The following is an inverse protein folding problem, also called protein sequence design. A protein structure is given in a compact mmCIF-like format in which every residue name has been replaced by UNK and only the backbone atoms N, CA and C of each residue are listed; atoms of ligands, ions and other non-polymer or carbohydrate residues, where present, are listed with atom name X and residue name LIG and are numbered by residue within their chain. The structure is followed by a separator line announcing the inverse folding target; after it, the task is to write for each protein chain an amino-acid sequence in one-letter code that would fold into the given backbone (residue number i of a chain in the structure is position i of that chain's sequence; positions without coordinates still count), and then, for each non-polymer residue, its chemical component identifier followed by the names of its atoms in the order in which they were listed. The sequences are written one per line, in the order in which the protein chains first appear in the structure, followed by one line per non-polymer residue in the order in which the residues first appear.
data_IF_760587695161
#
_entry.id   IF_760587695161
#
_cell.length_a   1.000
_cell.length_b   1.000
_cell.length_c   1.000
_cell.angle_alpha   90.00
_cell.angle_beta   90.00
_cell.angle_gamma   90.00
#
_symmetry.space_group_name_H-M   'P 1'
#
loop_
_entity.id
_entity.type
_entity.pdbx_description
1 polymer ?
#
# COMPACT_ATOMS: atom_id res chain seq x y z
N UNK A 1 9.38 8.90 -7.85
CA UNK A 1 9.51 7.26 -8.27
C UNK A 1 10.70 6.35 -8.06
N UNK A 2 12.04 6.45 -8.89
CA UNK A 2 13.16 5.50 -8.46
C UNK A 2 12.70 5.07 -7.09
N UNK A 3 12.38 5.68 -5.91
CA UNK A 3 12.48 5.39 -4.58
C UNK A 3 11.29 4.20 -4.47
N UNK A 4 10.18 4.67 -5.00
CA UNK A 4 8.78 3.95 -4.78
C UNK A 4 9.17 2.69 -5.54
N UNK A 5 9.97 2.98 -6.50
CA UNK A 5 10.25 1.55 -7.08
C UNK A 5 11.40 0.50 -6.72
N UNK A 6 12.32 1.07 -5.95
CA UNK A 6 12.89 -0.22 -4.90
C UNK A 6 12.06 -0.30 -4.30
N UNK A 7 11.02 -0.07 -3.68
CA UNK A 7 9.89 -0.69 -2.83
C UNK A 7 8.80 -1.67 -3.29
N UNK A 8 8.59 -1.04 -4.36
CA UNK A 8 7.15 -1.54 -4.90
C UNK A 8 7.43 -2.40 -6.15
N UNK A 9 8.94 -1.88 -6.86
CA UNK A 9 9.11 -2.68 -7.85
C UNK A 9 9.27 -4.44 -7.72
N UNK A 10 10.41 -4.86 -7.34
CA UNK A 10 10.11 -6.12 -7.26
C UNK A 10 9.36 -7.10 -6.74
N UNK A 11 8.36 -6.42 -6.20
CA UNK A 11 6.87 -7.56 -5.46
C UNK A 11 6.09 -7.28 -7.22
N UNK A 12 5.39 -6.26 -7.31
CA UNK A 12 4.40 -5.47 -7.73
C UNK A 12 4.94 -5.19 -9.14
N UNK A 13 6.32 -4.86 -10.28
CA UNK A 13 6.28 -4.13 -10.60
C UNK A 13 6.11 -2.27 -10.93
N UNK A 14 5.94 -2.10 -9.52
CA UNK A 14 5.24 -0.68 -9.46
C UNK A 14 6.06 0.09 -8.78
N UNK A 15 6.17 1.26 -9.39
CA UNK A 15 5.51 2.14 -10.54
C UNK A 15 6.25 2.08 -11.70
N UNK A 16 5.89 1.49 -13.01
CA UNK A 16 6.26 1.11 -14.14
C UNK A 16 6.86 2.51 -14.52
N UNK A 17 8.12 2.74 -15.20
CA UNK A 17 8.57 4.10 -15.79
C UNK A 17 7.51 4.15 -17.42
N UNK A 18 6.85 3.31 -17.69
CA UNK A 18 5.97 3.34 -18.56
C UNK A 18 4.66 3.15 -18.90
N UNK A 19 4.29 3.50 -17.47
CA UNK A 19 2.75 3.39 -17.28
C UNK A 19 2.10 5.04 -18.02
N UNK A 20 1.26 4.54 -19.17
CA UNK A 20 0.23 5.38 -19.44
C UNK A 20 -0.84 5.71 -18.70
N UNK A 21 -1.18 7.12 -19.21
CA UNK A 21 -2.20 7.79 -18.75
C UNK A 21 -3.65 6.67 -18.93
N UNK A 22 -4.04 6.06 -20.02
CA UNK A 22 -5.11 4.60 -19.84
C UNK A 22 -4.88 3.83 -19.39
N UNK A 23 -3.10 3.56 -19.08
CA UNK A 23 -2.89 2.11 -17.85
C UNK A 23 -3.38 2.90 -16.58
N UNK A 24 -2.96 3.89 -15.99
CA UNK A 24 -3.24 4.37 -14.66
C UNK A 24 -4.78 4.26 -14.48
N UNK A 25 -5.69 4.79 -15.70
CA UNK A 25 -6.83 4.84 -15.82
C UNK A 25 -7.67 3.46 -15.51
N UNK A 26 -7.45 2.48 -16.41
CA UNK A 26 -7.65 1.11 -16.38
C UNK A 26 -7.30 0.71 -14.74
N UNK A 27 -6.14 0.70 -13.93
CA UNK A 27 -6.04 0.38 -12.63
C UNK A 27 -6.67 0.89 -11.29
N UNK A 28 -7.06 2.34 -11.26
CA UNK A 28 -7.81 2.62 -11.25
C UNK A 28 -9.42 2.49 -10.94
N UNK A 29 -9.57 1.75 -12.06
CA UNK A 29 -11.37 1.23 -12.29
C UNK A 29 -11.29 -0.19 -11.72
N UNK A 30 -10.28 -0.87 -11.80
CA UNK A 30 -9.80 -2.00 -11.24
C UNK A 30 -9.72 -1.85 -9.23
N UNK A 31 -9.28 -0.93 -8.95
CA UNK A 31 -8.93 -0.61 -8.23
C UNK A 31 -10.46 -0.21 -7.29
N UNK A 32 -11.53 0.33 -7.71
CA UNK A 32 -12.86 0.83 -7.68
C UNK A 32 -14.19 -0.41 -7.44
N UNK A 33 -13.03 -1.52 -8.39
CA UNK A 33 -14.75 -2.84 -8.48
C UNK A 33 -13.79 -3.66 -7.35
N UNK A 34 -12.63 -3.59 -6.94
CA UNK A 34 -12.20 -4.16 -5.79
C UNK A 34 -12.81 -3.82 -4.44
N UNK A 35 -12.77 -2.34 -3.94
CA UNK A 35 -13.47 -1.93 -3.32
C UNK A 35 -14.66 -2.04 -2.66
N UNK A 36 -15.44 -2.07 -4.14
CA UNK A 36 -16.93 -2.07 -3.77
C UNK A 36 -17.22 -3.92 -3.84
N UNK A 37 -16.42 -4.93 -3.77
CA UNK A 37 -16.31 -5.91 -3.73
C UNK A 37 -15.84 -6.57 -2.25
N UNK A 38 -14.91 -5.27 -1.71
CA UNK A 38 -14.14 -5.65 -0.28
C UNK A 38 -13.32 -6.55 -0.54
N UNK A 39 -12.81 -6.44 -1.74
CA UNK A 39 -11.32 -7.52 -1.70
C UNK A 39 -10.29 -6.95 -1.47
N UNK A 40 -9.94 -5.85 -1.64
CA UNK A 40 -8.83 -4.59 -1.08
C UNK A 40 -9.18 -2.98 -1.44
N UNK A 41 -8.73 -2.36 -0.52
CA UNK A 41 -8.55 -0.83 -0.63
C UNK A 41 -7.47 -0.25 -0.93
N UNK A 42 -7.61 0.94 -1.51
CA UNK A 42 -6.45 1.50 -1.81
C UNK A 42 -6.86 3.17 -1.32
N UNK A 43 -6.29 3.98 -0.31
CA UNK A 43 -6.34 5.09 0.04
C UNK A 43 -5.61 6.32 -0.32
N UNK A 44 -5.73 6.89 -1.11
CA UNK A 44 -5.02 8.67 -1.24
C UNK A 44 -5.18 9.32 -0.54
N UNK A 45 -3.72 10.00 -0.15
CA UNK A 45 -3.68 10.48 1.31
C UNK A 45 -3.24 12.42 -0.04
N UNK A 46 -4.48 13.25 0.52
CA UNK A 46 -4.07 14.70 -0.06
C UNK A 46 -3.66 15.64 0.71
N UNK A 47 -3.49 16.53 0.00
CA UNK A 47 -3.55 18.19 1.09
C UNK A 47 -5.23 18.61 0.86
N UNK A 48 -5.44 19.17 2.18
CA UNK A 48 -6.22 19.85 2.59
C UNK A 48 -7.34 20.19 1.82
N UNK A 49 -6.70 20.47 0.77
CA UNK A 49 -7.01 21.36 -0.96
C UNK A 49 -7.77 20.39 -2.08
N UNK A 50 -7.48 19.21 -1.61
CA UNK A 50 -7.47 18.22 -2.87
C UNK A 50 -6.84 18.36 -4.10
N UNK A 51 -5.57 19.19 -3.85
CA UNK A 51 -5.11 19.69 -5.38
C UNK A 51 -3.55 18.71 -5.88
N UNK A 52 -3.33 18.17 -3.99
CA UNK A 52 -2.02 17.15 -4.77
C UNK A 52 -2.05 16.03 -3.72
N UNK A 53 -1.72 15.01 -4.65
CA UNK A 53 -1.34 13.70 -4.34
C UNK A 53 -0.04 13.45 -3.18
N UNK A 54 -0.42 13.35 -2.31
CA UNK A 54 0.99 13.51 -1.33
C UNK A 54 1.44 11.81 -0.72
N UNK A 55 0.79 10.93 -1.25
CA UNK A 55 1.24 9.45 -0.57
C UNK A 55 -0.37 8.37 -1.15
N UNK A 56 0.02 7.48 -0.36
CA UNK A 56 -1.56 5.80 -0.27
C UNK A 56 -1.04 5.29 0.45
N UNK A 57 -2.12 4.92 1.28
CA UNK A 57 -2.26 3.43 1.87
C UNK A 57 -2.93 2.30 1.20
N UNK A 58 -2.48 0.95 1.42
CA UNK A 58 -2.91 -0.21 0.70
C UNK A 58 -3.11 -0.99 1.81
N UNK A 59 -4.32 -1.50 1.58
CA UNK A 59 -4.64 -2.57 2.65
C UNK A 59 -5.40 -3.62 1.46
N UNK A 60 -4.46 -4.73 1.21
CA UNK A 60 -5.01 -6.11 0.57
C UNK A 60 -4.58 -7.51 1.18
N UNK A 61 -5.26 -8.68 0.68
CA UNK A 61 -5.09 -9.79 1.08
C UNK A 61 -4.16 -10.40 1.35
N UNK A 62 -4.16 -10.86 1.89
CA UNK A 62 -2.36 -11.44 1.95
C UNK A 62 -1.48 -12.45 0.76
N UNK A 63 -0.37 -12.19 0.15
CA UNK A 63 -0.35 -12.74 -0.45
C UNK A 63 0.32 -13.67 0.23
N UNK A 64 1.26 -13.63 1.29
CA UNK A 64 2.10 -14.97 1.30
C UNK A 64 1.40 -15.22 3.25
N UNK A 65 1.73 -16.64 3.49
CA UNK A 65 1.54 -17.08 4.55
C UNK A 65 1.52 -16.74 5.86
N UNK A 66 0.98 -16.54 7.02
CA UNK A 66 0.80 -15.57 8.11
C UNK A 66 0.59 -14.33 8.53
N UNK A 67 -0.29 -14.18 7.48
CA UNK A 67 -1.20 -12.67 7.36
C UNK A 67 -2.39 -12.88 7.45
N UNK A 68 -3.43 -12.25 7.81
CA UNK A 68 -4.63 -11.96 7.57
C UNK A 68 -5.24 -10.44 6.40
N UNK A 69 -4.24 -9.84 6.55
CA UNK A 69 -4.36 -8.55 5.48
C UNK A 69 -2.96 -7.99 5.67
N UNK A 70 -2.44 -8.06 4.77
CA UNK A 70 -1.32 -6.77 3.88
C UNK A 70 -1.47 -6.01 4.12
N UNK A 71 -1.19 -4.49 4.76
CA UNK A 71 -1.02 -3.11 4.53
C UNK A 71 0.42 -2.60 4.21
N UNK A 72 0.39 -1.73 3.43
CA UNK A 72 1.77 -1.33 3.15
C UNK A 72 1.17 0.24 2.76
N UNK A 73 2.02 1.18 3.00
CA UNK A 73 1.34 3.04 2.37
C UNK A 73 3.12 3.73 2.19
N UNK A 74 2.90 5.03 1.67
CA UNK A 74 4.11 5.63 0.75
C UNK A 74 3.68 7.26 1.30
N UNK A 75 4.47 8.39 0.93
CA UNK A 75 4.49 9.45 0.82
C UNK A 75 5.38 9.85 -0.64
N UNK A 76 4.82 10.72 -0.82
CA UNK A 76 6.09 11.08 -2.53
C UNK A 76 7.07 11.57 -1.84
N UNK A 77 8.03 11.89 -2.53
CA UNK A 77 9.91 11.85 -2.15
C UNK A 77 10.04 13.30 -1.52
N UNK A 78 9.54 14.26 -0.98
CA UNK A 78 9.36 15.61 -0.92
C UNK A 78 9.03 15.51 0.51
N UNK A 79 7.84 14.55 1.05
CA UNK A 79 7.73 14.17 2.11
C UNK A 79 8.59 13.13 2.89
N UNK A 80 9.74 12.76 2.16
CA UNK A 80 10.51 11.61 3.65
C UNK A 80 10.88 12.56 4.45
N UNK A 81 10.91 12.08 5.68
CA UNK A 81 11.61 12.15 6.95
C UNK A 81 10.91 13.43 7.74
N UNK A 82 9.62 14.17 7.16
CA UNK A 82 8.77 14.90 7.29
C UNK A 82 7.47 14.38 8.58
N UNK A 83 7.51 15.52 9.05
CA UNK A 83 6.40 15.59 9.74
C UNK A 83 5.01 14.29 9.37
N UNK A 84 4.64 14.72 7.95
CA UNK A 84 3.18 14.31 7.60
C UNK A 84 3.62 12.47 7.77
N UNK A 85 4.75 12.36 6.52
CA UNK A 85 5.02 11.10 7.06
C UNK A 85 4.77 10.55 8.46
N UNK A 86 5.85 10.84 9.44
CA UNK A 86 5.73 10.44 10.82
C UNK A 86 4.45 10.40 11.21
N UNK A 87 3.17 11.63 11.00
CA UNK A 87 1.63 11.18 11.80
C UNK A 87 1.14 10.13 10.62
N UNK A 88 1.63 9.83 9.52
CA UNK A 88 0.65 8.94 8.88
C UNK A 88 1.31 7.75 9.28
N UNK A 89 2.76 7.37 9.39
CA UNK A 89 3.47 5.70 10.09
C UNK A 89 2.33 5.64 11.59
N UNK A 90 2.43 6.66 12.14
CA UNK A 90 1.25 6.33 13.62
C UNK A 90 0.24 6.09 13.27
N UNK A 91 -0.51 6.84 12.48
CA UNK A 91 -2.19 6.49 12.13
C UNK A 91 -2.38 5.62 11.66
N UNK A 92 -1.72 5.05 10.67
CA UNK A 92 -2.25 3.62 9.79
C UNK A 92 -2.32 2.60 10.58
N UNK A 93 -0.89 2.42 11.96
CA UNK A 93 -1.38 1.02 12.54
C UNK A 93 -2.49 1.04 13.59
N UNK A 94 -2.75 2.31 14.07
CA UNK A 94 -3.23 2.69 14.97
C UNK A 94 -5.31 2.20 14.03
N UNK A 95 -4.89 3.06 12.85
CA UNK A 95 -6.42 3.19 12.17
C UNK A 95 -7.17 1.66 11.81
N UNK A 96 -5.75 0.86 11.44
CA UNK A 96 -5.67 -0.65 11.04
C UNK A 96 -6.42 -1.62 12.31
N UNK A 97 -6.15 -1.47 13.82
CA UNK A 97 -6.06 -1.84 14.76
C UNK A 97 -7.88 -1.44 15.21
N UNK A 98 -8.12 0.06 14.79
CA UNK A 98 -9.42 -0.10 15.44
C UNK A 98 -10.83 -0.21 14.54
N UNK A 99 -10.56 -0.36 13.17
CA UNK A 99 -11.69 -0.44 12.51
C UNK A 99 -11.68 -1.58 11.61
N UNK A 100 -10.26 -2.25 11.44
CA UNK A 100 -10.50 -3.58 11.08
C UNK A 100 -10.33 -4.40 11.09
N UNK A 101 -10.98 -5.66 10.90
CA UNK A 101 -11.37 -6.96 11.28
C UNK A 101 -10.25 -8.03 11.53
N UNK A 102 -9.05 -7.19 11.07
CA UNK A 102 -7.71 -8.19 10.84
C UNK A 102 -7.25 -8.54 12.61
N UNK A 103 -7.14 -10.28 12.64
CA UNK A 103 -6.50 -10.45 14.03
C UNK A 103 -4.55 -10.85 13.59
N UNK A 104 -4.19 -10.44 12.44
CA UNK A 104 -2.53 -10.91 12.26
C UNK A 104 -2.25 -9.88 11.26
N UNK A 105 -2.98 -8.47 10.85
CA UNK A 105 -2.72 -7.79 10.16
C UNK A 105 -0.30 -7.44 9.67
N UNK A 106 -0.15 -7.50 8.87
CA UNK A 106 1.48 -7.63 8.57
C UNK A 106 1.83 -6.09 7.65
N UNK A 107 2.39 -4.76 8.47
CA UNK A 107 2.99 -4.02 7.61
C UNK A 107 4.32 -3.76 7.13
N UNK A 108 4.01 -4.13 5.64
CA UNK A 108 5.05 -4.20 4.24
C UNK A 108 5.92 -2.95 4.67
N UNK A 109 7.11 -3.36 4.64
CA UNK A 109 8.66 -2.08 4.67
C UNK A 109 8.63 -1.41 6.06
N UNK A 110 7.78 -2.33 7.11
CA UNK A 110 8.05 -1.53 8.72
C UNK A 110 8.63 -2.73 9.51
N UNK A 111 7.60 -3.74 10.00
CA UNK A 111 7.78 -4.91 10.59
C UNK A 111 8.53 -5.79 9.85
N UNK A 112 8.09 -6.06 8.62
CA UNK A 112 8.92 -7.33 7.74
C UNK A 112 9.97 -6.69 6.35
N UNK A 113 10.78 -6.81 6.26
CA UNK A 113 11.05 -6.16 5.12
C UNK A 113 10.79 -6.67 3.82
N UNK A 114 10.54 -5.50 2.32
CA UNK A 114 10.05 -6.55 1.08
C UNK A 114 11.00 -7.89 0.96
N UNK A 115 11.71 -7.60 1.01
CA UNK A 115 12.96 -9.31 0.63
C UNK A 115 12.63 -10.08 1.37
N UNK A 116 12.20 -10.00 3.02
CA UNK A 116 12.32 -11.44 3.80
C UNK A 116 10.92 -11.83 3.15
N UNK A 117 9.62 -10.79 2.89
CA UNK A 117 8.20 -11.21 3.23
C UNK A 117 8.12 -11.84 1.52
N UNK A 118 9.00 -11.35 0.83
CA UNK A 118 8.99 -12.14 -0.61
C UNK A 118 9.42 -13.63 -0.75
N UNK A 119 10.66 -13.95 0.29
CA UNK A 119 10.75 -15.34 1.03
C UNK A 119 9.69 -15.99 1.50
N UNK A 120 9.16 -15.13 2.24
CA UNK A 120 7.58 -16.14 2.93
C UNK A 120 6.73 -17.67 1.80
N UNK A 121 6.59 -18.38 2.29
CA UNK A 121 5.90 -19.12 1.81
C UNK A 121 4.26 -18.51 0.78
N UNK A 122 3.51 -18.69 -0.34
CA UNK A 122 2.77 -18.26 -0.64
C UNK A 122 1.51 -18.63 0.62
N UNK A 123 0.57 -17.58 0.47
CA UNK A 123 -0.89 -17.85 1.13
C UNK A 123 -1.06 -19.21 0.17
N UNK A 124 -2.25 -20.04 1.02
CA UNK A 124 -2.38 -21.33 0.96
C UNK A 124 -3.76 -20.86 -0.13
N UNK A 125 -4.33 -19.69 -0.10
CA UNK A 125 -5.70 -19.46 -1.33
C UNK A 125 -5.07 -18.14 -2.19
N UNK A 126 -3.72 -18.29 -2.31
CA UNK A 126 -3.55 -17.34 -3.44
C UNK A 126 -3.44 -18.67 -5.03
#
# INVERSE_FOLDING_TARGET
RERLWTIFGPAWGWPAATMTYEADQADLLRHEKEIAAHQSFNYALFDAAETALLGCVYIDPPERAGADGEISWWVVDELVGSKVEQALDALVPQWIAADWPFEQPRFLGREISWSDWLALPEHPDT
#
